data_IF_056889757845
#
_entry.id   IF_056889757845
#
_cell.length_a   1.000
_cell.length_b   1.000
_cell.length_c   1.000
_cell.angle_alpha   90.00
_cell.angle_beta   90.00
_cell.angle_gamma   90.00
#
_symmetry.space_group_name_H-M   'P 1'
#
loop_
_entity.id
_entity.type
_entity.pdbx_description
1 polymer ?
#
# COMPACT_ATOMS: atom_id res chain seq x y z
N UNK A 1 8.64 1.47 43.55
CA UNK A 1 8.79 1.15 42.85
C UNK A 1 7.91 1.69 41.65
N UNK A 2 9.21 1.85 40.77
CA UNK A 2 9.21 2.51 38.82
C UNK A 2 9.02 1.40 38.33
N UNK A 3 8.24 1.76 37.24
CA UNK A 3 7.56 1.18 36.39
C UNK A 3 8.54 0.27 35.29
N UNK A 4 8.60 -0.95 35.39
CA UNK A 4 9.24 -1.45 33.84
C UNK A 4 8.70 -1.07 32.42
N UNK A 5 9.49 -0.08 31.72
CA UNK A 5 10.02 0.37 30.50
C UNK A 5 10.09 -1.28 29.63
N UNK A 6 8.70 -1.22 28.91
CA UNK A 6 9.25 -2.70 27.91
C UNK A 6 9.57 -2.60 26.72
N UNK A 7 10.58 -3.05 27.04
CA UNK A 7 12.03 -3.60 25.75
C UNK A 7 11.30 -3.36 24.45
N UNK A 8 11.55 -2.33 23.82
CA UNK A 8 11.76 -2.05 22.38
C UNK A 8 11.56 -3.26 21.10
N UNK A 9 11.09 -3.85 21.06
CA UNK A 9 11.22 -4.84 20.12
C UNK A 9 11.71 -4.40 18.75
N UNK A 10 12.93 -4.97 18.54
CA UNK A 10 13.45 -4.90 17.08
C UNK A 10 12.97 -5.16 15.91
N UNK A 11 11.83 -4.59 15.83
CA UNK A 11 11.31 -5.03 14.83
C UNK A 11 11.41 -4.24 13.24
N UNK A 12 12.19 -5.00 12.52
CA UNK A 12 12.47 -4.85 10.80
C UNK A 12 11.36 -4.07 10.04
N UNK A 13 11.69 -2.86 9.89
CA UNK A 13 10.94 -2.13 8.68
C UNK A 13 10.71 -3.52 7.66
N UNK A 14 9.43 -3.81 7.25
CA UNK A 14 8.91 -4.21 6.20
C UNK A 14 9.63 -3.74 4.91
N UNK A 15 9.98 -4.57 4.06
CA UNK A 15 10.63 -4.31 2.74
C UNK A 15 10.10 -2.96 1.50
N UNK A 16 8.89 -3.68 1.87
CA UNK A 16 7.42 -2.63 1.08
C UNK A 16 7.51 -1.15 1.27
N UNK A 17 7.33 -0.54 2.71
CA UNK A 17 7.42 0.36 3.34
C UNK A 17 8.44 1.08 3.40
N UNK A 18 9.61 0.41 3.53
CA UNK A 18 10.71 1.36 3.25
C UNK A 18 11.71 1.29 2.07
N UNK A 19 11.02 0.73 1.18
CA UNK A 19 11.28 1.09 -0.51
C UNK A 19 10.16 2.28 -0.22
N UNK A 20 8.94 2.30 -0.16
CA UNK A 20 8.30 3.36 -0.48
C UNK A 20 8.52 4.77 -0.41
N UNK A 21 9.15 4.74 1.14
CA UNK A 21 9.30 5.38 1.92
C UNK A 21 11.05 6.74 1.33
N UNK A 22 11.70 5.55 0.69
CA UNK A 22 12.75 6.09 0.37
C UNK A 22 12.52 6.79 -1.23
N UNK A 23 11.68 6.12 -1.94
CA UNK A 23 11.40 6.96 -3.23
C UNK A 23 10.66 8.33 -3.37
N UNK A 24 9.43 7.92 -2.18
CA UNK A 24 9.11 9.37 -1.74
C UNK A 24 10.40 10.52 -0.93
N UNK A 25 11.62 10.14 -0.51
CA UNK A 25 12.92 11.04 -0.18
C UNK A 25 13.28 11.68 -1.37
N UNK A 26 13.13 10.88 -2.73
CA UNK A 26 14.14 11.34 -3.87
C UNK A 26 13.15 12.33 -4.47
N UNK A 27 13.95 13.75 -4.39
CA UNK A 27 13.23 14.58 -4.78
C UNK A 27 13.21 14.65 -6.92
N UNK A 28 13.61 13.69 -7.25
CA UNK A 28 13.79 13.57 -8.80
C UNK A 28 12.22 13.01 -9.34
N UNK A 29 11.41 12.46 -8.30
CA UNK A 29 10.67 11.72 -8.62
C UNK A 29 9.52 12.56 -8.32
N UNK A 30 9.39 13.95 -7.91
CA UNK A 30 8.24 14.84 -7.20
C UNK A 30 7.51 15.13 -7.62
N UNK A 31 7.61 15.48 -9.33
CA UNK A 31 6.87 15.08 -10.53
C UNK A 31 5.64 13.85 -10.69
N UNK A 32 6.27 13.11 -10.16
CA UNK A 32 4.93 11.54 -10.53
C UNK A 32 4.90 11.10 -9.12
N UNK A 33 5.29 10.96 -7.89
CA UNK A 33 5.39 10.79 -6.72
C UNK A 33 5.88 11.52 -5.43
N UNK A 34 4.75 11.95 -5.06
CA UNK A 34 5.51 12.97 -3.59
C UNK A 34 4.72 13.18 -2.62
N UNK A 35 5.69 13.45 -1.46
CA UNK A 35 4.85 14.13 -0.25
C UNK A 35 3.53 14.79 -0.38
N UNK A 36 2.73 15.04 0.58
CA UNK A 36 1.65 16.12 0.29
C UNK A 36 2.50 17.42 0.94
N UNK A 37 1.62 18.35 1.09
CA UNK A 37 2.41 19.62 1.61
C UNK A 37 2.84 19.38 3.80
N UNK A 38 1.75 18.62 3.92
CA UNK A 38 1.89 18.43 5.58
C UNK A 38 2.39 17.52 5.93
N UNK A 39 2.86 16.78 5.04
CA UNK A 39 3.79 15.21 4.86
C UNK A 39 3.27 14.28 5.89
N UNK A 40 1.63 13.94 5.72
CA UNK A 40 0.95 12.98 6.74
C UNK A 40 0.76 11.94 5.20
N UNK A 41 0.35 12.45 3.84
CA UNK A 41 0.25 11.37 2.87
C UNK A 41 1.19 11.21 1.66
N UNK A 42 0.90 10.97 0.59
CA UNK A 42 1.56 10.94 -0.55
C UNK A 42 0.76 10.62 -1.92
N UNK A 43 1.18 11.58 -2.85
CA UNK A 43 0.13 11.75 -3.71
C UNK A 43 1.20 11.09 -4.67
N UNK A 44 0.45 10.22 -5.75
CA UNK A 44 0.72 9.29 -7.38
C UNK A 44 0.16 10.16 -8.43
N UNK A 45 1.02 11.21 -8.48
CA UNK A 45 0.87 12.43 -9.42
C UNK A 45 0.08 11.89 -11.17
N UNK A 46 0.85 11.01 -11.47
CA UNK A 46 0.61 10.06 -12.40
C UNK A 46 1.22 8.53 -12.42
N UNK A 47 -0.17 7.70 -12.12
CA UNK A 47 0.02 6.58 -12.11
C UNK A 47 0.89 6.03 -13.01
N UNK A 48 0.61 6.13 -14.50
CA UNK A 48 1.26 5.46 -15.41
C UNK A 48 2.94 5.43 -15.47
N UNK A 49 3.38 6.78 -15.34
CA UNK A 49 4.62 6.92 -15.12
C UNK A 49 4.98 6.75 -14.02
N UNK A 50 4.31 6.40 -12.57
CA UNK A 50 4.62 5.48 -11.81
C UNK A 50 4.85 4.44 -11.81
N UNK A 51 4.23 3.58 -12.68
CA UNK A 51 3.94 2.25 -12.71
C UNK A 51 5.19 1.50 -14.10
N UNK A 52 5.47 2.51 -14.82
CA UNK A 52 6.73 2.37 -15.79
C UNK A 52 8.06 3.06 -15.32
N UNK A 53 8.36 3.78 -15.01
CA UNK A 53 9.40 4.60 -14.34
C UNK A 53 10.30 4.16 -13.40
N UNK A 54 9.12 4.14 -12.26
CA UNK A 54 9.69 4.13 -11.26
C UNK A 54 9.39 2.25 -10.18
N UNK A 55 8.67 1.63 -10.46
CA UNK A 55 8.26 0.18 -9.84
C UNK A 55 9.36 -0.68 -10.25
N UNK A 56 9.54 -0.32 -11.64
CA UNK A 56 10.41 -1.48 -11.78
C UNK A 56 11.98 -1.66 -11.71
N UNK A 57 12.26 0.03 -10.92
CA UNK A 57 13.54 0.45 -10.05
C UNK A 57 14.03 -0.35 -8.39
N UNK A 58 12.53 -0.17 -7.98
CA UNK A 58 12.60 -0.54 -6.68
C UNK A 58 11.81 -1.50 -6.35
N UNK A 59 11.28 -2.01 -7.00
CA UNK A 59 10.09 -3.02 -7.19
C UNK A 59 10.48 -4.24 -8.28
N UNK A 60 10.11 -5.74 -8.13
CA UNK A 60 9.66 -6.77 -9.05
C UNK A 60 8.87 -6.51 -10.28
N UNK A 61 8.09 -5.24 -9.82
CA UNK A 61 6.84 -5.77 -10.80
C UNK A 61 6.48 -4.13 -11.66
N UNK A 62 6.08 -3.61 -12.21
CA UNK A 62 5.62 -2.41 -13.05
C UNK A 62 3.99 -2.49 -12.77
N UNK A 63 3.55 -3.58 -11.91
CA UNK A 63 1.91 -3.28 -12.01
C UNK A 63 1.48 -2.44 -10.54
N UNK A 64 0.73 -1.70 -11.31
CA UNK A 64 0.31 -0.65 -10.28
C UNK A 64 -0.61 -1.20 -9.07
N UNK A 65 -1.71 -2.34 -9.94
CA UNK A 65 -2.64 -2.75 -8.91
C UNK A 65 -1.96 -3.80 -7.57
N UNK A 66 -0.84 -4.14 -7.78
CA UNK A 66 0.20 -5.03 -6.71
C UNK A 66 0.73 -3.80 -5.71
N UNK A 67 0.94 -2.71 -6.52
CA UNK A 67 1.60 -1.45 -5.35
C UNK A 67 0.45 -1.55 -4.60
N UNK A 68 -0.77 -1.07 -5.30
CA UNK A 68 -2.45 -0.17 -4.28
C UNK A 68 -2.37 -1.62 -3.46
N UNK A 69 -2.35 -3.07 -4.17
CA UNK A 69 -2.37 -4.42 -2.95
C UNK A 69 -1.43 -4.01 -1.57
N UNK A 70 -0.32 -3.47 -1.70
CA UNK A 70 0.47 -3.84 -0.95
C UNK A 70 0.09 -2.83 -0.11
N UNK A 71 -0.41 -1.40 -0.47
CA UNK A 71 -0.93 -0.59 0.08
C UNK A 71 -2.21 -0.99 1.03
N UNK A 72 -2.93 -1.80 0.66
CA UNK A 72 -4.10 -2.27 1.44
C UNK A 72 -3.57 -3.31 2.73
N UNK A 73 -3.33 -3.82 2.59
CA UNK A 73 -2.11 -4.83 3.40
C UNK A 73 -1.55 -4.22 4.58
N UNK A 74 -1.13 -3.14 3.84
CA UNK A 74 -0.65 -2.14 5.68
C UNK A 74 -1.70 -1.32 6.07
N UNK A 75 -2.69 -1.49 5.75
CA UNK A 75 -3.89 -0.12 5.85
C UNK A 75 -3.23 1.02 5.49
N UNK A 76 -3.27 1.31 4.67
CA UNK A 76 -2.99 2.60 3.94
C UNK A 76 -4.69 2.92 3.23
N UNK A 77 -5.10 4.20 3.40
CA UNK A 77 -6.52 4.59 2.76
C UNK A 77 -6.09 5.61 1.82
N UNK A 78 -7.13 5.42 0.68
CA UNK A 78 -7.08 6.63 -0.43
C UNK A 78 -7.74 7.22 -0.30
N UNK A 79 -7.34 8.76 0.08
CA UNK A 79 -7.89 10.01 0.20
C UNK A 79 -9.16 10.21 -1.22
N UNK A 80 -10.26 10.73 -0.87
CA UNK A 80 -11.30 11.03 -1.31
C UNK A 80 -10.70 12.68 -2.09
N UNK A 81 -10.57 12.70 -3.51
CA UNK A 81 -10.72 14.22 -4.22
C UNK A 81 -11.11 14.26 -5.36
N UNK A 82 -11.66 15.38 -5.50
CA UNK A 82 -12.59 16.01 -6.46
C UNK A 82 -11.60 15.53 -7.85
N UNK A 83 -10.50 15.73 -8.03
CA UNK A 83 -9.72 15.18 -8.94
C UNK A 83 -9.20 14.02 -9.06
N UNK A 84 -10.08 13.09 -10.02
CA UNK A 84 -9.61 11.62 -10.22
C UNK A 84 -8.10 11.41 -10.70
N UNK A 85 -7.39 11.87 -11.38
CA UNK A 85 -6.61 11.45 -11.74
C UNK A 85 -5.06 11.65 -10.45
N UNK A 86 -5.06 12.30 -9.76
CA UNK A 86 -4.24 12.16 -8.56
C UNK A 86 -4.65 10.86 -7.88
N UNK A 87 -3.56 10.02 -6.79
CA UNK A 87 -4.11 9.28 -5.95
C UNK A 87 -3.17 9.70 -4.93
N UNK A 88 -3.83 9.69 -3.72
CA UNK A 88 -3.13 10.37 -2.39
C UNK A 88 -4.04 9.61 -1.35
N UNK A 89 -2.65 8.84 -0.57
CA UNK A 89 -2.84 7.80 0.09
C UNK A 89 -2.12 7.84 1.23
N UNK A 90 -2.72 7.64 2.74
CA UNK A 90 -2.12 8.37 4.02
C UNK A 90 -2.32 6.99 4.86
N UNK A 91 -1.33 7.02 5.57
CA UNK A 91 -1.37 6.24 6.97
C UNK A 91 -0.89 7.11 8.47
N UNK A 92 -1.42 6.66 9.92
CA UNK A 92 -1.18 7.85 10.86
C UNK A 92 0.16 7.22 11.20
N UNK A 93 1.23 6.21 10.74
CA UNK A 93 2.68 6.20 10.87
C UNK A 93 3.48 6.36 9.56
N UNK A 94 2.47 6.55 8.35
CA UNK A 94 3.84 6.81 7.59
C UNK A 94 3.83 8.56 7.04
N UNK A 95 5.08 8.67 7.97
CA UNK A 95 4.53 10.71 7.58
C UNK A 95 6.45 11.08 7.46
N UNK A 96 6.43 12.03 6.31
CA UNK A 96 7.74 12.71 6.04
C UNK A 96 8.62 13.12 7.38
N UNK A 97 9.61 12.54 7.01
CA UNK A 97 11.02 13.26 8.27
C UNK A 97 10.44 11.79 9.78
N UNK A 98 9.64 10.78 9.81
CA UNK A 98 9.25 9.87 10.93
C UNK A 98 9.46 8.75 10.00
N UNK A 99 10.74 8.28 9.71
CA UNK A 99 10.88 6.75 9.37
C UNK A 99 11.23 6.12 10.48
N UNK A 100 11.20 6.27 11.52
CA UNK A 100 11.30 5.57 13.08
C UNK A 100 9.88 4.74 13.24
N UNK A 101 8.81 5.28 12.23
CA UNK A 101 7.68 4.84 12.66
C UNK A 101 6.88 3.65 12.09
N UNK A 102 8.09 3.42 11.08
CA UNK A 102 7.55 2.40 10.00
C UNK A 102 7.34 1.24 10.59
N UNK A 103 8.44 1.03 11.75
CA UNK A 103 8.40 0.00 12.24
C UNK A 103 7.35 -1.13 12.80
N UNK A 104 6.42 0.01 13.20
CA UNK A 104 5.49 0.28 13.86
C UNK A 104 3.88 -0.23 12.99
N UNK A 105 4.40 -0.09 11.59
CA UNK A 105 3.28 -0.60 10.58
C UNK A 105 3.16 -1.87 10.62
N UNK A 106 1.89 -2.84 10.73
CA UNK A 106 1.75 -3.65 10.60
C UNK A 106 0.89 -4.51 9.35
N UNK A 107 1.16 -5.43 8.72
CA UNK A 107 0.53 -5.71 7.83
C UNK A 107 -0.70 -6.62 8.32
N UNK A 108 -1.89 -6.17 7.61
CA UNK A 108 -3.17 -7.18 7.88
C UNK A 108 -2.69 -8.58 7.43
N UNK A 109 -3.42 -9.04 8.11
CA UNK A 109 -3.53 -10.90 8.09
C UNK A 109 -4.85 -11.04 7.75
N UNK A 110 -5.53 -10.98 6.57
CA UNK A 110 -6.59 -11.70 6.30
C UNK A 110 -6.61 -12.83 6.73
N UNK A 111 -7.16 -13.65 7.54
CA UNK A 111 -7.57 -15.26 8.25
C UNK A 111 -8.18 -15.48 7.03
N UNK A 112 -7.76 -16.59 5.91
CA UNK A 112 -8.69 -17.26 5.66
C UNK A 112 -9.04 -18.36 6.26
N UNK A 113 -10.32 -18.27 6.82
CA UNK A 113 -10.87 -19.14 7.57
C UNK A 113 -10.90 -20.69 6.50
N UNK A 114 -10.16 -21.50 7.00
CA UNK A 114 -10.03 -22.77 6.56
C UNK A 114 -11.45 -22.97 7.69
N UNK A 115 -12.40 -23.28 6.72
CA UNK A 115 -14.03 -24.01 7.53
C UNK A 115 -13.99 -25.32 7.67
N UNK A 116 -13.06 -25.97 8.33
CA UNK A 116 -13.58 -27.68 8.35
C UNK A 116 -15.52 -27.57 8.86
N UNK A 117 -16.05 -28.16 7.67
CA UNK A 117 -17.32 -28.54 7.67
C UNK A 117 -18.37 -28.57 9.05
N UNK A 118 -18.81 -27.60 9.05
CA UNK A 118 -20.36 -27.92 10.09
C UNK A 118 -21.26 -27.04 9.08
N UNK A 119 -22.80 -27.87 9.05
CA UNK A 119 -23.68 -26.97 8.35
C UNK A 119 -24.36 -26.41 8.92
N UNK A 120 -24.69 -25.57 9.16
CA UNK A 120 -26.01 -24.90 9.65
C UNK A 120 -26.21 -23.37 8.38
N UNK A 121 -27.33 -23.20 8.04
CA UNK A 121 -27.66 -22.22 6.79
C UNK A 121 -28.22 -20.51 7.86
N UNK A 122 -27.75 -19.56 7.52
CA UNK A 122 -28.37 -18.35 7.89
C UNK A 122 -27.78 -17.33 6.92
N UNK A 123 -29.28 -16.94 5.81
CA UNK A 123 -28.41 -16.50 4.63
C UNK A 123 -28.85 -14.92 5.00
N UNK A 124 -27.63 -14.00 5.80
CA UNK A 124 -27.68 -12.06 5.85
C UNK A 124 -26.42 -11.64 6.41
N UNK A 125 -25.35 -11.94 5.72
CA UNK A 125 -24.72 -10.68 6.18
C UNK A 125 -23.92 -10.63 4.51
N UNK A 126 -24.03 -9.22 4.15
CA UNK A 126 -24.35 -9.29 2.62
C UNK A 126 -22.34 -8.68 2.89
N UNK A 127 -21.81 -9.26 2.36
CA UNK A 127 -19.91 -8.65 1.63
C UNK A 127 -19.70 -6.99 1.96
N UNK A 128 -19.17 -6.48 2.40
CA UNK A 128 -18.89 -5.19 2.33
C UNK A 128 -17.15 -5.34 1.50
N UNK A 129 -17.64 -5.63 0.11
CA UNK A 129 -16.83 -5.69 -0.94
C UNK A 129 -16.94 -4.53 -1.51
N UNK A 130 -16.29 -3.42 -1.06
CA UNK A 130 -16.80 -2.03 -1.08
C UNK A 130 -15.70 -1.59 -2.06
N UNK A 131 -15.68 -1.68 -3.34
CA UNK A 131 -15.70 -0.96 -4.68
C UNK A 131 -14.70 -0.10 -4.92
N UNK A 132 -13.01 -0.32 -4.50
CA UNK A 132 -12.08 -0.29 -5.20
C UNK A 132 -10.98 -0.92 -6.19
N UNK A 133 -11.65 -2.19 -6.71
CA UNK A 133 -10.91 -2.74 -8.05
C UNK A 133 -11.39 -2.52 -8.99
N UNK A 134 -12.39 -1.84 -9.09
CA UNK A 134 -13.01 -1.75 -10.61
C UNK A 134 -12.28 -0.88 -11.29
N UNK A 135 -11.77 0.45 -10.72
CA UNK A 135 -10.90 1.50 -11.80
C UNK A 135 -9.61 1.14 -12.20
N UNK A 136 -8.69 0.18 -11.36
CA UNK A 136 -7.59 0.09 -11.63
C UNK A 136 -7.22 -1.23 -12.95
N UNK A 137 -8.09 -1.64 -13.52
CA UNK A 137 -8.31 -2.48 -14.38
C UNK A 137 -8.09 -1.67 -15.55
N UNK A 138 -7.88 -0.60 -15.95
CA UNK A 138 -8.03 -0.49 -17.46
C UNK A 138 -7.05 -0.13 -17.76
N UNK A 139 -5.51 -0.34 -16.84
CA UNK A 139 -3.79 -0.14 -17.51
C UNK A 139 -3.77 -1.24 -17.85
N UNK A 140 -4.35 -2.48 -18.32
CA UNK A 140 -4.26 -3.81 -18.84
C UNK A 140 -3.92 -3.48 -20.15
N UNK A 141 -3.04 -2.51 -20.80
CA UNK A 141 -1.80 -3.42 -22.30
C UNK A 141 -1.06 -4.17 -21.92
N UNK A 142 -1.33 -5.41 -22.77
CA UNK A 142 -0.65 -6.53 -22.58
C UNK A 142 0.08 -7.28 -21.87
N UNK A 143 -0.30 -8.66 -21.62
CA UNK A 143 -0.21 -9.58 -20.63
C UNK A 143 1.06 -9.96 -21.65
N UNK A 144 2.39 -10.12 -21.61
CA UNK A 144 3.33 -10.60 -21.91
C UNK A 144 3.33 -12.27 -21.06
N UNK A 145 3.13 -13.40 -21.29
CA UNK A 145 3.20 -14.56 -20.73
C UNK A 145 4.73 -14.59 -20.32
N UNK A 146 5.08 -14.68 -18.80
CA UNK A 146 6.24 -15.43 -18.92
C UNK A 146 6.11 -16.41 -18.25
N UNK A 147 6.88 -17.36 -19.42
CA UNK A 147 6.61 -18.42 -19.57
C UNK A 147 7.90 -18.98 -18.23
N UNK A 148 7.65 -20.14 -17.68
CA UNK A 148 8.47 -20.90 -16.79
C UNK A 148 9.51 -21.61 -17.39
N UNK A 149 10.91 -21.35 -17.25
CA UNK A 149 11.86 -22.31 -17.55
C UNK A 149 12.52 -22.46 -16.09
#
# INVERSE_FOLDING_TARGET
MRKRTKSTNNQTVPGFLSKTYKILENEEYNDIISWNIDGRSFLIKSPNEFAEKILPKHFKTNNFSSFVRQLNMYDFHKQRHDNTDMHEWSHRLFRKGYANLLSQIKRKIYEVLKSQGHDNENPNNKSKETQNAEGYSQLKGDRIKCSKI
#
